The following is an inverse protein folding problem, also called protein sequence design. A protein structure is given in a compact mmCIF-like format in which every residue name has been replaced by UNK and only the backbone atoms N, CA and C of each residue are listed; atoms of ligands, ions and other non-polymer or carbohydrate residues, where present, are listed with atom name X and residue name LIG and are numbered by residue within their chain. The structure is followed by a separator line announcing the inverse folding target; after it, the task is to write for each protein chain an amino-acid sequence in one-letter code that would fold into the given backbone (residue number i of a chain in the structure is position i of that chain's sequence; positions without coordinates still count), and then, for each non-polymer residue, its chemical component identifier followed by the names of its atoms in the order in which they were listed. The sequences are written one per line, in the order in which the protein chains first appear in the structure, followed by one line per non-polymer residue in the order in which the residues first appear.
data_IF_333506317141
#
_entry.id   IF_333506317141
#
_cell.length_a   1.000
_cell.length_b   1.000
_cell.length_c   1.000
_cell.angle_alpha   90.00
_cell.angle_beta   90.00
_cell.angle_gamma   90.00
#
_symmetry.space_group_name_H-M   'P 1'
#
loop_
_entity.id
_entity.type
_entity.pdbx_description
1 polymer ?
#
# COMPACT_ATOMS: atom_id res chain seq x y z
N UNK A 1 -18.72 29.10 32.65
CA UNK A 1 -19.95 28.92 32.63
C UNK A 1 -20.50 27.96 32.45
N UNK A 2 -20.52 26.88 33.65
CA UNK A 2 -21.46 25.66 33.99
C UNK A 2 -23.20 25.51 33.21
N UNK A 3 -23.98 25.28 32.66
CA UNK A 3 -25.20 25.31 32.79
C UNK A 3 -25.37 23.59 33.01
N UNK A 4 -25.90 23.42 34.31
CA UNK A 4 -26.11 22.10 35.06
C UNK A 4 -27.86 22.29 34.05
N UNK A 5 -28.06 20.60 33.59
CA UNK A 5 -29.04 20.30 33.89
C UNK A 5 -30.25 19.72 34.82
N UNK A 6 -31.35 19.91 35.52
CA UNK A 6 -31.74 19.76 36.13
C UNK A 6 -32.99 18.84 36.00
N UNK A 7 -32.84 17.84 36.62
CA UNK A 7 -33.84 16.54 36.57
C UNK A 7 -34.94 17.34 37.19
N UNK A 8 -36.48 17.10 36.65
CA UNK A 8 -37.50 17.14 37.52
C UNK A 8 -38.00 15.92 37.48
N UNK A 9 -38.08 15.45 39.22
CA UNK A 9 -39.16 14.42 39.46
C UNK A 9 -40.09 14.76 39.54
N UNK A 10 -41.57 14.33 39.20
CA UNK A 10 -43.17 14.49 39.33
C UNK A 10 -43.52 12.70 40.24
N UNK A 11 -43.79 13.24 41.58
CA UNK A 11 -44.21 12.25 42.05
C UNK A 11 -45.48 11.77 42.21
N UNK A 12 -46.27 11.41 41.43
CA UNK A 12 -47.59 10.32 42.19
C UNK A 12 -48.51 11.19 42.47
N UNK A 13 -49.63 11.07 41.78
CA UNK A 13 -51.25 10.28 42.78
C UNK A 13 -51.60 9.20 42.31
N UNK A 14 -52.24 8.37 43.27
CA UNK A 14 -53.41 7.54 43.37
C UNK A 14 -54.61 7.96 42.73
N UNK A 15 -55.00 7.08 42.21
CA UNK A 15 -56.73 6.72 41.97
C UNK A 15 -56.87 5.57 41.51
N UNK A 16 -58.16 4.74 42.56
CA UNK A 16 -58.37 3.51 42.35
C UNK A 16 -59.66 3.74 41.28
N UNK A 17 -59.50 3.17 40.10
CA UNK A 17 -60.90 2.31 39.91
C UNK A 17 -61.08 1.37 39.29
N UNK A 18 -61.71 0.31 39.65
CA UNK A 18 -62.24 -0.86 39.67
C UNK A 18 -62.86 -1.35 38.07
N UNK A 19 -62.16 -2.31 37.54
CA UNK A 19 -63.19 -3.38 36.67
C UNK A 19 -62.93 -3.06 34.69
N UNK A 20 -62.84 -4.45 34.40
CA UNK A 20 -62.77 -4.39 33.00
C UNK A 20 -61.45 -5.33 32.56
N UNK A 21 -61.09 -6.53 32.75
CA UNK A 21 -60.28 -7.24 32.14
C UNK A 21 -60.55 -7.85 30.92
N UNK A 22 -59.86 -7.11 29.57
CA UNK A 22 -60.08 -7.15 28.45
C UNK A 22 -59.14 -8.06 28.19
N UNK A 23 -58.91 -9.32 27.91
CA UNK A 23 -57.75 -10.08 27.60
C UNK A 23 -57.71 -10.01 25.87
N UNK A 24 -57.27 -8.80 25.47
CA UNK A 24 -57.06 -8.69 24.01
C UNK A 24 -55.57 -9.61 23.42
N UNK A 25 -56.09 -10.44 23.23
CA UNK A 25 -55.31 -11.18 23.05
C UNK A 25 -54.20 -11.29 21.53
N UNK A 26 -53.26 -10.69 21.59
CA UNK A 26 -52.29 -9.94 20.75
C UNK A 26 -51.79 -11.30 20.08
N UNK A 27 -52.09 -11.41 18.75
CA UNK A 27 -51.51 -12.36 18.25
C UNK A 27 -50.14 -12.07 17.78
N UNK A 28 -49.46 -12.49 18.11
CA UNK A 28 -47.59 -12.22 17.73
C UNK A 28 -47.87 -12.94 16.35
N UNK A 29 -47.36 -11.90 15.28
CA UNK A 29 -47.17 -12.55 14.47
C UNK A 29 -45.61 -13.04 14.36
N UNK A 30 -44.95 -13.49 14.42
CA UNK A 30 -43.63 -13.41 14.23
C UNK A 30 -42.95 -13.27 12.97
N UNK A 31 -42.36 -12.21 12.88
CA UNK A 31 -41.72 -11.82 11.65
C UNK A 31 -40.75 -12.58 11.45
N UNK A 32 -40.72 -13.60 10.70
CA UNK A 32 -39.77 -14.03 10.26
C UNK A 32 -39.06 -13.61 8.74
N UNK A 33 -37.79 -12.49 9.60
CA UNK A 33 -36.91 -12.14 8.55
C UNK A 33 -36.34 -13.35 7.84
N UNK A 34 -36.55 -13.77 6.99
CA UNK A 34 -35.99 -14.84 5.76
C UNK A 34 -34.72 -14.35 5.59
N UNK A 35 -33.40 -14.69 6.29
CA UNK A 35 -32.62 -14.74 5.77
C UNK A 35 -32.12 -15.30 4.01
N UNK A 36 -32.34 -14.52 3.34
CA UNK A 36 -31.99 -14.53 1.75
C UNK A 36 -30.84 -15.31 1.76
N UNK A 37 -30.65 -16.98 1.21
CA UNK A 37 -29.80 -17.34 0.89
C UNK A 37 -28.96 -17.19 -0.46
N UNK A 38 -27.78 -17.06 -0.05
CA UNK A 38 -26.48 -16.58 -0.98
C UNK A 38 -27.05 -17.42 -2.64
N UNK A 39 -27.88 -18.80 -2.28
CA UNK A 39 -28.32 -19.34 -3.52
C UNK A 39 -29.22 -19.08 -4.14
N UNK A 40 -30.29 -17.74 -3.59
CA UNK A 40 -31.07 -17.24 -4.54
C UNK A 40 -30.61 -16.14 -5.13
N UNK A 41 -28.98 -15.94 -5.15
CA UNK A 41 -28.87 -14.80 -6.10
C UNK A 41 -28.10 -15.17 -7.27
N UNK A 42 -28.95 -14.45 -8.81
CA UNK A 42 -27.93 -14.84 -9.80
C UNK A 42 -26.43 -14.02 -10.29
N UNK A 43 -26.00 -15.09 -11.01
CA UNK A 43 -24.60 -13.97 -11.61
C UNK A 43 -24.81 -13.27 -11.93
N UNK A 44 -24.05 -12.13 -12.32
CA UNK A 44 -24.22 -11.12 -12.79
C UNK A 44 -22.87 -10.88 -13.93
N UNK A 45 -23.39 -11.16 -15.15
CA UNK A 45 -22.83 -10.93 -16.09
C UNK A 45 -21.67 -9.79 -16.23
N UNK A 46 -20.49 -9.48 -16.14
CA UNK A 46 -19.85 -8.28 -16.85
C UNK A 46 -19.07 -8.14 -17.81
N UNK A 47 -19.17 -7.02 -18.50
CA UNK A 47 -18.23 -6.45 -19.48
C UNK A 47 -17.65 -6.71 -20.03
N UNK A 48 -16.88 -6.76 -20.92
CA UNK A 48 -15.44 -6.83 -21.40
C UNK A 48 -15.21 -5.66 -20.89
N UNK A 49 -13.51 -5.44 -20.23
CA UNK A 49 -12.65 -4.33 -20.23
C UNK A 49 -13.23 -3.18 -21.36
N UNK A 50 -13.12 -2.24 -21.11
CA UNK A 50 -12.74 -1.04 -22.25
C UNK A 50 -11.29 -0.69 -22.74
N UNK A 51 -11.17 -0.89 -23.76
CA UNK A 51 -9.94 -0.88 -24.39
C UNK A 51 -9.59 0.66 -24.68
N UNK A 52 -10.45 1.55 -24.52
CA UNK A 52 -10.02 2.74 -25.02
C UNK A 52 -9.74 3.86 -23.87
N UNK A 53 -9.65 2.83 -22.70
CA UNK A 53 -9.25 3.66 -21.39
C UNK A 53 -7.70 3.55 -21.27
N UNK A 54 -7.05 4.45 -21.19
CA UNK A 54 -5.62 4.37 -20.97
C UNK A 54 -5.37 3.74 -19.82
N UNK A 55 -5.69 3.89 -18.61
CA UNK A 55 -5.62 3.02 -17.86
C UNK A 55 -5.75 1.60 -17.42
N UNK A 56 -6.56 0.96 -18.83
CA UNK A 56 -7.14 -0.29 -18.60
C UNK A 56 -5.84 -0.96 -19.87
N UNK A 57 -5.51 -0.32 -20.70
CA UNK A 57 -4.48 -0.21 -21.72
C UNK A 57 -2.71 -1.07 -20.95
N UNK A 58 -2.45 0.27 -20.10
CA UNK A 58 -1.21 0.09 -19.03
C UNK A 58 -1.27 -1.01 -18.62
N UNK A 59 -2.75 -1.62 -17.49
CA UNK A 59 -3.01 -2.79 -16.98
C UNK A 59 -2.47 -4.17 -17.97
N UNK A 60 -3.16 -3.98 -19.17
CA UNK A 60 -3.32 -5.38 -19.90
C UNK A 60 -1.57 -5.64 -20.50
N UNK A 61 -0.55 -4.21 -20.19
CA UNK A 61 0.93 -4.46 -20.48
C UNK A 61 1.72 -4.95 -19.54
N UNK A 62 0.63 -4.42 -18.24
CA UNK A 62 1.71 -4.95 -16.71
C UNK A 62 2.05 -6.45 -17.13
N UNK A 63 3.46 -6.52 -17.37
CA UNK A 63 3.62 -7.81 -16.69
C UNK A 63 5.14 -8.07 -15.65
N UNK A 64 5.89 -9.44 -15.24
CA UNK A 64 7.05 -9.43 -14.55
C UNK A 64 7.96 -10.04 -15.42
N UNK A 65 8.72 -9.67 -15.46
CA UNK A 65 10.05 -9.83 -16.52
C UNK A 65 11.13 -10.11 -15.59
N UNK A 66 12.20 -11.33 -15.65
CA UNK A 66 13.26 -11.88 -14.81
C UNK A 66 14.50 -11.38 -15.96
N UNK A 67 14.14 -10.47 -16.77
CA UNK A 67 15.31 -10.66 -17.78
C UNK A 67 15.75 -8.75 -18.45
N UNK A 68 16.85 -8.88 -17.81
CA UNK A 68 17.42 -7.48 -18.05
C UNK A 68 18.21 -7.36 -18.45
N UNK A 69 18.77 -6.12 -19.26
CA UNK A 69 20.08 -5.30 -20.05
C UNK A 69 20.73 -4.64 -19.30
N UNK A 70 22.10 -4.71 -18.67
CA UNK A 70 22.38 -3.78 -17.94
C UNK A 70 22.44 -2.48 -18.36
N UNK A 71 22.06 -2.18 -19.17
CA UNK A 71 22.25 -0.58 -19.67
C UNK A 71 21.54 0.03 -18.52
N UNK A 72 22.58 1.16 -18.09
CA UNK A 72 21.98 2.23 -17.05
C UNK A 72 21.04 3.30 -17.87
N UNK A 73 19.89 3.09 -16.41
CA UNK A 73 18.73 3.93 -16.87
C UNK A 73 18.96 5.26 -16.75
N UNK A 74 18.71 6.40 -17.40
CA UNK A 74 18.60 8.23 -17.65
C UNK A 74 18.44 8.32 -16.81
N UNK A 75 19.12 9.83 -16.31
CA UNK A 75 18.42 10.65 -15.40
C UNK A 75 16.46 10.38 -15.01
N UNK A 76 16.11 10.88 -16.45
CA UNK A 76 15.08 11.43 -16.32
C UNK A 76 13.78 10.47 -16.40
N UNK A 77 14.47 8.82 -17.00
CA UNK A 77 13.64 7.87 -16.94
C UNK A 77 13.68 7.39 -14.79
N UNK A 78 14.77 7.74 -14.53
CA UNK A 78 14.70 6.98 -12.73
C UNK A 78 14.03 8.35 -12.25
N UNK A 79 13.98 9.54 -12.18
CA UNK A 79 13.54 10.49 -11.71
C UNK A 79 11.68 10.08 -11.48
N UNK A 80 11.39 10.05 -12.86
CA UNK A 80 10.31 9.77 -13.27
C UNK A 80 9.20 8.25 -12.72
N UNK A 81 9.84 7.17 -12.78
CA UNK A 81 10.10 6.00 -11.76
C UNK A 81 10.29 6.52 -10.67
N UNK A 82 10.94 7.14 -9.76
CA UNK A 82 10.88 7.44 -7.99
C UNK A 82 9.87 8.43 -7.92
N UNK A 83 9.25 9.51 -9.05
CA UNK A 83 7.93 10.55 -8.91
C UNK A 83 6.71 9.60 -8.59
N UNK A 84 6.81 8.61 -10.15
CA UNK A 84 5.76 7.55 -9.97
C UNK A 84 5.23 6.73 -9.02
N UNK A 85 6.76 5.90 -8.47
CA UNK A 85 6.61 5.14 -7.39
C UNK A 85 5.99 6.04 -5.74
N UNK A 86 6.79 7.30 -5.51
CA UNK A 86 6.05 7.45 -3.99
C UNK A 86 6.36 9.14 -4.09
N UNK A 87 6.36 10.09 -5.43
CA UNK A 87 6.48 11.18 -5.73
C UNK A 87 5.42 12.03 -4.65
N UNK A 88 5.83 13.32 -4.46
CA UNK A 88 4.76 14.22 -3.50
C UNK A 88 3.62 14.59 -5.58
N UNK A 89 2.74 14.02 -5.36
CA UNK A 89 1.58 14.67 -6.33
C UNK A 89 0.77 16.23 -6.02
N UNK A 90 0.68 16.43 -5.00
CA UNK A 90 -0.44 17.25 -4.35
C UNK A 90 0.11 18.28 -3.73
N UNK A 91 -0.35 19.89 -3.25
CA UNK A 91 0.86 20.82 -2.65
C UNK A 91 0.37 20.25 -0.79
N UNK A 92 -0.38 19.29 -0.32
CA UNK A 92 -0.49 19.18 0.97
C UNK A 92 0.39 17.86 1.52
N UNK A 93 1.19 17.39 0.42
CA UNK A 93 2.30 16.73 0.75
C UNK A 93 1.97 15.02 0.46
N UNK A 94 0.51 14.86 -0.11
CA UNK A 94 0.32 13.45 -0.18
C UNK A 94 1.01 12.70 -1.44
N UNK A 95 0.94 11.80 -1.70
CA UNK A 95 2.00 10.93 -2.27
C UNK A 95 1.09 10.25 -3.75
N UNK A 96 1.97 9.73 -4.40
CA UNK A 96 1.27 8.74 -5.53
C UNK A 96 0.66 8.17 -5.60
N UNK A 97 1.22 7.35 -4.29
CA UNK A 97 0.49 6.05 -3.87
C UNK A 97 0.27 6.42 -2.83
N UNK A 98 -1.00 5.86 -2.43
CA UNK A 98 -1.53 6.35 -0.68
C UNK A 98 -1.12 5.40 0.49
N UNK A 99 -1.51 5.69 1.95
CA UNK A 99 -0.90 4.81 2.97
C UNK A 99 -2.28 5.16 4.38
N UNK A 100 -1.88 4.24 5.22
CA UNK A 100 -3.17 4.04 6.38
C UNK A 100 -3.06 5.28 6.68
N UNK A 101 -4.42 6.34 6.92
CA UNK A 101 -3.76 7.49 8.02
C UNK A 101 -2.79 8.33 7.28
N UNK A 102 -2.39 8.32 6.14
CA UNK A 102 -1.29 9.08 5.43
C UNK A 102 -0.27 9.23 6.29
N UNK A 103 0.29 7.71 6.67
CA UNK A 103 1.34 8.03 7.48
C UNK A 103 2.70 7.65 6.70
N UNK A 104 2.80 7.38 5.23
CA UNK A 104 3.90 7.60 4.37
C UNK A 104 5.01 6.65 5.11
N UNK A 105 5.04 5.66 5.78
CA UNK A 105 5.90 5.02 6.49
C UNK A 105 7.08 4.20 5.72
N UNK A 106 6.64 4.34 4.56
CA UNK A 106 7.95 3.30 3.23
C UNK A 106 9.02 4.67 2.71
N UNK A 107 10.40 4.02 3.04
CA UNK A 107 11.12 4.67 2.22
C UNK A 107 12.04 3.77 1.42
N UNK A 108 12.00 4.73 0.22
CA UNK A 108 12.70 4.34 -1.33
C UNK A 108 13.72 4.18 -1.35
N UNK A 109 14.49 3.45 -2.06
CA UNK A 109 16.09 2.86 -1.42
C UNK A 109 15.94 2.79 -3.12
N UNK A 110 17.38 3.56 -4.01
CA UNK A 110 17.52 3.21 -5.16
C UNK A 110 19.17 2.38 -5.03
N UNK A 111 18.94 1.06 -4.85
CA UNK A 111 20.56 0.29 -5.39
C UNK A 111 21.00 0.19 -6.70
N UNK A 112 21.90 1.19 -6.86
CA UNK A 112 22.67 1.31 -8.33
C UNK A 112 23.69 0.36 -8.34
N UNK A 113 24.63 0.39 -9.11
CA UNK A 113 25.84 -0.15 -9.36
C UNK A 113 27.00 0.70 -8.42
N UNK A 114 27.18 1.93 -8.13
CA UNK A 114 27.93 2.67 -7.78
C UNK A 114 27.79 3.07 -6.05
N UNK A 115 26.31 2.55 -5.86
CA UNK A 115 25.89 3.19 -4.78
C UNK A 115 24.38 2.55 -4.22
N UNK A 116 24.42 3.16 -2.69
CA UNK A 116 22.84 2.64 -2.14
C UNK A 116 22.47 4.22 -1.82
N UNK A 117 21.29 4.57 -2.08
CA UNK A 117 20.96 5.87 -2.20
C UNK A 117 19.24 6.09 -1.83
N UNK A 118 18.80 7.15 -0.54
CA UNK A 118 17.33 7.09 -0.36
C UNK A 118 16.92 8.13 -1.04
N UNK A 119 15.30 7.87 -1.85
CA UNK A 119 15.04 8.73 -2.62
C UNK A 119 13.87 9.91 -1.48
N UNK A 120 14.22 11.22 -1.82
CA UNK A 120 13.99 12.23 -0.95
C UNK A 120 13.11 13.18 -2.29
N UNK A 121 11.73 12.53 -1.94
CA UNK A 121 10.93 13.16 -3.11
C UNK A 121 10.74 14.67 -2.61
N UNK A 122 10.40 15.36 -1.65
CA UNK A 122 10.20 16.56 -0.75
C UNK A 122 11.50 17.55 -1.85
N UNK A 123 13.21 16.90 -1.47
CA UNK A 123 14.06 17.71 -2.58
C UNK A 123 13.99 17.18 -4.13
N UNK A 124 13.25 16.18 -4.43
CA UNK A 124 13.37 15.30 -6.12
C UNK A 124 14.94 15.00 -5.85
N UNK A 125 15.89 13.90 -4.95
CA UNK A 125 17.27 13.76 -5.35
C UNK A 125 17.18 12.76 -4.57
N UNK A 126 18.42 12.15 -4.64
CA UNK A 126 18.47 10.70 -4.45
C UNK A 126 19.90 10.79 -3.31
N UNK A 127 19.71 10.69 -2.13
CA UNK A 127 20.62 10.83 -0.74
C UNK A 127 21.55 9.99 -0.67
N UNK A 128 22.67 10.51 -0.75
CA UNK A 128 23.96 8.46 -0.90
C UNK A 128 23.84 8.38 0.52
N UNK A 129 23.59 6.92 0.97
CA UNK A 129 23.77 6.14 2.05
C UNK A 129 24.66 5.48 2.05
N UNK A 130 25.40 4.80 1.10
CA UNK A 130 26.37 4.13 1.27
C UNK A 130 27.28 3.64 -0.37
N UNK A 131 28.39 4.24 -0.56
CA UNK A 131 29.35 3.42 -1.62
C UNK A 131 29.48 2.24 -1.76
N UNK A 132 29.24 1.64 -2.83
CA UNK A 132 29.51 0.13 -3.47
C UNK A 132 28.42 -0.07 -4.09
N UNK A 133 28.95 -1.14 -4.71
CA UNK A 133 27.55 -2.24 -5.48
C UNK A 133 27.04 -3.01 -4.45
N UNK A 134 25.60 -2.90 -3.90
CA UNK A 134 24.71 -3.66 -3.22
C UNK A 134 23.75 -4.28 -3.92
N UNK A 135 23.80 -4.36 -5.18
CA UNK A 135 22.84 -5.55 -5.87
C UNK A 135 22.64 -6.35 -5.76
N UNK A 136 23.58 -7.22 -5.27
CA UNK A 136 23.71 -8.87 -5.08
C UNK A 136 22.73 -9.08 -3.76
N UNK A 137 22.70 -7.87 -2.83
CA UNK A 137 22.36 -8.20 -1.60
C UNK A 137 20.53 -8.14 -1.47
N UNK A 138 20.12 -7.06 -2.71
CA UNK A 138 18.53 -6.99 -3.26
C UNK A 138 17.82 -7.99 -3.76
N UNK A 139 18.75 -9.57 -3.75
CA UNK A 139 17.88 -10.60 -4.53
C UNK A 139 19.16 -11.57 -4.75
N UNK A 140 18.45 -13.21 -4.56
CA UNK A 140 19.27 -14.46 -4.60
C UNK A 140 19.46 -14.52 -5.89
N UNK A 141 18.35 -13.99 -6.64
CA UNK A 141 18.05 -14.45 -8.45
C UNK A 141 19.23 -13.80 -9.22
N UNK A 142 20.24 -14.21 -9.80
CA UNK A 142 21.18 -13.85 -10.83
C UNK A 142 21.04 -12.40 -11.59
N UNK A 143 19.70 -12.52 -12.19
CA UNK A 143 19.60 -11.30 -12.65
C UNK A 143 19.56 -9.94 -12.13
N UNK A 144 19.49 -9.72 -10.48
CA UNK A 144 19.38 -9.00 -9.83
C UNK A 144 20.38 -8.23 -9.56
N UNK A 145 21.91 -8.61 -9.62
CA UNK A 145 22.80 -8.07 -9.96
C UNK A 145 23.66 -7.32 -11.06
N UNK A 146 22.94 -8.19 -12.20
CA UNK A 146 23.43 -7.17 -12.95
C UNK A 146 22.15 -6.26 -13.61
N UNK A 147 21.04 -6.33 -13.51
CA UNK A 147 19.78 -5.51 -13.92
C UNK A 147 20.83 -3.64 -13.09
N UNK A 148 20.50 -2.73 -13.74
CA UNK A 148 21.01 -1.32 -13.35
C UNK A 148 20.38 -0.78 -12.16
N UNK A 149 19.21 -1.27 -11.57
CA UNK A 149 18.65 -0.57 -10.94
C UNK A 149 17.28 -1.74 -9.62
N UNK A 150 17.66 -1.69 -8.26
CA UNK A 150 16.80 -2.46 -8.10
C UNK A 150 16.51 -1.17 -6.92
N UNK A 151 15.11 -0.93 -6.55
CA UNK A 151 14.10 -0.73 -5.56
C UNK A 151 14.18 -1.28 -4.86
N UNK A 152 14.55 -1.27 -3.33
CA UNK A 152 14.61 -1.40 -1.83
C UNK A 152 13.22 -0.54 -0.93
N UNK A 153 12.26 -1.18 -0.73
CA UNK A 153 11.35 -0.35 0.11
C UNK A 153 11.48 -0.96 1.72
N UNK A 154 11.45 0.15 2.33
CA UNK A 154 11.82 0.00 3.71
C UNK A 154 10.59 1.13 4.70
N UNK A 155 9.95 -0.25 5.63
CA UNK A 155 9.08 0.50 6.27
C UNK A 155 9.84 1.47 7.79
N UNK A 156 9.22 2.31 8.00
CA UNK A 156 9.78 2.93 9.01
C UNK A 156 8.40 2.56 10.17
N UNK A 157 8.68 1.76 10.97
CA UNK A 157 7.76 1.35 12.18
C UNK A 157 7.57 2.25 12.63
N UNK A 158 8.19 3.19 13.37
CA UNK A 158 8.29 4.46 13.78
C UNK A 158 7.27 5.34 13.65
N UNK A 159 7.03 5.37 12.47
CA UNK A 159 5.56 6.60 11.30
C UNK A 159 4.41 5.74 11.69
N UNK A 160 4.68 4.42 11.88
CA UNK A 160 3.02 3.99 11.78
C UNK A 160 2.42 4.10 13.14
N UNK A 161 3.18 4.40 14.09
CA UNK A 161 3.07 4.82 15.79
C UNK A 161 2.45 3.87 16.45
N UNK A 162 1.84 3.72 17.67
CA UNK A 162 1.21 2.71 18.40
C UNK A 162 0.52 1.65 17.46
N UNK A 163 0.87 0.83 17.42
CA UNK A 163 0.78 -0.70 16.27
C UNK A 163 1.15 -1.58 17.34
N UNK A 164 0.62 -3.06 16.88
CA UNK A 164 1.41 -4.70 16.76
C UNK A 164 2.21 -4.62 15.85
N UNK A 165 2.72 -5.64 16.50
CA UNK A 165 3.87 -5.75 15.26
C UNK A 165 3.79 -6.45 13.47
N UNK A 166 2.22 -7.41 13.86
CA UNK A 166 1.50 -7.88 13.08
C UNK A 166 0.83 -6.65 11.96
N UNK A 167 0.05 -5.77 12.65
CA UNK A 167 -0.52 -4.64 11.93
C UNK A 167 0.41 -3.61 11.46
N UNK A 168 1.51 -3.32 11.94
CA UNK A 168 2.75 -2.92 10.77
C UNK A 168 3.29 -3.42 10.04
N UNK A 169 3.59 -4.63 9.93
CA UNK A 169 3.85 -5.24 9.21
C UNK A 169 2.39 -5.65 8.10
N UNK A 170 0.99 -6.06 8.26
CA UNK A 170 0.33 -5.91 7.30
C UNK A 170 0.09 -4.42 6.63
N UNK A 171 0.40 -3.59 7.55
CA UNK A 171 0.31 -2.18 6.43
C UNK A 171 1.35 -1.62 5.79
N UNK A 172 2.75 -2.08 6.41
CA UNK A 172 4.25 -1.74 5.19
C UNK A 172 3.58 -2.84 4.42
N UNK A 173 3.39 -3.98 4.16
CA UNK A 173 2.83 -4.54 3.29
C UNK A 173 2.15 -4.83 2.20
N UNK A 174 1.03 -3.89 2.67
CA UNK A 174 0.09 -3.41 1.67
C UNK A 174 0.66 -1.56 1.27
N UNK A 175 1.38 -1.10 1.83
CA UNK A 175 2.09 0.04 1.23
C UNK A 175 2.48 0.47 0.13
N UNK A 176 3.60 -0.63 0.28
CA UNK A 176 4.81 -1.38 -0.29
C UNK A 176 4.13 -1.92 -1.74
N UNK A 177 3.22 -2.89 -2.03
CA UNK A 177 2.21 -3.49 -3.13
C UNK A 177 1.68 -2.33 -3.52
N UNK A 178 1.33 -0.98 -3.18
CA UNK A 178 0.63 -0.01 -3.73
C UNK A 178 1.56 0.97 -4.36
N UNK A 179 2.95 0.85 -3.87
CA UNK A 179 4.17 1.69 -4.53
C UNK A 179 4.53 1.03 -5.40
N UNK A 180 5.21 -0.33 -5.34
CA UNK A 180 5.05 -1.39 -6.26
C UNK A 180 4.69 -1.19 -7.70
N UNK A 181 2.87 -1.29 -6.94
CA UNK A 181 2.24 -1.45 -8.67
C UNK A 181 2.27 0.10 -9.51
N UNK A 182 2.51 1.22 -8.99
CA UNK A 182 3.15 2.51 -9.53
C UNK A 182 4.55 2.28 -10.53
N UNK A 183 5.36 1.41 -9.74
CA UNK A 183 6.55 1.03 -10.82
C UNK A 183 6.31 0.52 -11.81
N UNK A 184 5.16 -0.54 -11.70
CA UNK A 184 4.68 -1.91 -12.71
C UNK A 184 4.24 -0.99 -14.05
N UNK A 185 3.16 -0.12 -12.93
CA UNK A 185 2.14 0.72 -14.49
C UNK A 185 2.78 2.01 -15.29
N UNK A 186 3.84 2.34 -14.38
CA UNK A 186 5.27 3.32 -14.99
C UNK A 186 5.54 2.41 -16.06
N UNK A 187 6.79 1.22 -15.44
CA UNK A 187 7.05 0.43 -16.45
C UNK A 187 6.36 -0.11 -17.99
N UNK A 188 5.22 -0.20 -17.34
CA UNK A 188 4.28 -0.62 -18.79
C UNK A 188 4.42 0.19 -19.58
N UNK A 189 4.43 1.54 -18.99
CA UNK A 189 4.37 2.64 -20.21
C UNK A 189 5.47 3.32 -20.97
N UNK A 190 6.63 2.96 -20.27
CA UNK A 190 8.27 3.00 -20.57
C UNK A 190 8.31 2.05 -21.72
N UNK A 191 8.05 0.63 -21.66
CA UNK A 191 8.47 -0.45 -22.21
C UNK A 191 9.88 -1.24 -21.46
N UNK A 192 9.86 -0.73 -19.68
CA UNK A 192 10.52 -1.45 -19.41
C UNK A 192 10.27 -2.79 -18.43
N UNK A 193 11.55 -3.34 -18.25
CA UNK A 193 11.10 -4.89 -17.74
C UNK A 193 11.20 -4.51 -16.13
N UNK A 194 10.61 -4.99 -15.27
CA UNK A 194 10.45 -4.80 -13.90
C UNK A 194 9.78 -6.11 -13.27
N UNK A 195 10.27 -6.84 -11.80
CA UNK A 195 9.84 -7.48 -11.47
C UNK A 195 9.90 -7.20 -9.22
N UNK A 196 8.59 -7.56 -8.70
CA UNK A 196 8.70 -7.54 -7.15
C UNK A 196 9.29 -8.88 -6.85
N UNK A 197 9.85 -9.12 -5.87
CA UNK A 197 10.35 -9.67 -4.83
C UNK A 197 10.52 -9.52 -3.38
N UNK A 198 10.28 -10.77 -2.74
CA UNK A 198 10.65 -10.56 -1.09
C UNK A 198 11.63 -11.75 -0.99
N UNK A 199 12.10 -12.58 -1.71
CA UNK A 199 14.04 -13.23 -1.26
C UNK A 199 14.86 -12.15 -1.72
N UNK A 200 15.42 -11.25 -0.48
CA UNK A 200 16.09 -10.43 -0.11
C UNK A 200 16.96 -10.86 1.28
N UNK A 201 18.29 -11.01 1.07
CA UNK A 201 19.02 -10.85 2.00
C UNK A 201 18.68 -9.65 3.22
N UNK A 202 17.59 -9.90 3.97
CA UNK A 202 17.63 -8.41 5.03
C UNK A 202 18.38 -8.37 5.61
N UNK A 203 19.37 -8.58 6.46
CA UNK A 203 19.84 -8.46 7.56
C UNK A 203 21.65 -7.65 6.98
N UNK A 204 21.92 -8.51 5.73
CA UNK A 204 23.42 -7.90 5.49
C UNK A 204 22.82 -6.71 4.20
N UNK A 205 21.58 -6.39 3.69
CA UNK A 205 21.17 -5.33 3.09
C UNK A 205 20.82 -3.99 4.00
N UNK A 206 20.38 -4.70 5.10
CA UNK A 206 19.62 -3.44 6.14
C UNK A 206 21.11 -3.26 7.15
N UNK A 207 22.08 -3.52 7.07
CA UNK A 207 23.69 -3.48 7.42
C UNK A 207 24.11 -2.18 6.54
N UNK A 208 24.21 -2.38 5.18
CA UNK A 208 24.51 -2.16 4.03
C UNK A 208 23.39 -0.62 4.10
N UNK A 209 22.48 -0.65 4.35
CA UNK A 209 21.88 0.52 4.41
C UNK A 209 21.79 1.22 5.49
N UNK A 210 22.69 0.95 6.48
CA UNK A 210 22.40 1.70 7.98
C UNK A 210 20.85 1.39 8.86
N UNK A 211 20.58 0.83 8.20
CA UNK A 211 19.27 0.75 8.89
C UNK A 211 19.08 1.03 10.26
N UNK A 212 18.15 1.66 10.67
CA UNK A 212 17.73 1.30 12.62
C UNK A 212 16.84 0.11 12.64
N UNK A 213 17.40 -0.06 13.97
CA UNK A 213 16.13 -1.15 14.31
C UNK A 213 14.43 -1.46 13.86
N UNK A 214 13.89 -0.11 13.77
CA UNK A 214 12.61 -0.07 13.39
C UNK A 214 12.26 0.06 12.26
N UNK A 215 13.39 -0.23 11.64
CA UNK A 215 12.97 -0.08 10.04
C UNK A 215 13.22 -1.14 8.97
N UNK A 216 12.18 -1.97 8.61
CA UNK A 216 12.43 -2.67 8.52
C UNK A 216 12.01 -3.14 6.47
N UNK A 217 12.93 -3.98 5.34
CA UNK A 217 13.05 -4.16 4.71
C UNK A 217 11.83 -5.07 4.10
N UNK A 218 10.49 -4.48 3.31
CA UNK A 218 9.41 -5.18 3.39
C UNK A 218 9.65 -6.34 1.88
N UNK A 219 9.77 -5.50 0.78
CA UNK A 219 10.22 -6.31 -0.92
C UNK A 219 10.87 -5.26 -1.22
N UNK A 220 11.70 -5.93 -2.21
CA UNK A 220 12.43 -5.12 -3.70
C UNK A 220 11.97 -5.76 -4.83
N UNK A 221 12.06 -4.23 -5.59
CA UNK A 221 12.06 -4.20 -7.02
C UNK A 221 13.22 -4.19 -8.10
N UNK A 222 13.43 -5.29 -9.26
CA UNK A 222 14.32 -4.86 -10.40
C UNK A 222 13.48 -4.12 -11.24
N UNK A 223 14.71 -3.06 -12.01
CA UNK A 223 13.88 -2.34 -12.56
C UNK A 223 15.10 -2.29 -13.62
N UNK A 224 14.55 -2.00 -14.69
CA UNK A 224 15.81 -2.20 -16.16
C UNK A 224 14.91 -2.23 -17.19
N UNK A 225 15.97 -1.76 -18.52
CA UNK A 225 15.25 -2.39 -19.75
C UNK A 225 14.89 -4.23 -20.43
N UNK A 226 14.34 -4.34 -21.03
CA UNK A 226 14.27 -5.86 -21.01
C UNK A 226 15.21 -6.38 -22.18
N UNK A 227 16.08 -7.18 -21.66
CA UNK A 227 17.14 -8.13 -22.89
C UNK A 227 16.34 -8.44 -23.66
N UNK A 228 16.89 -7.99 -25.16
CA UNK A 228 15.99 -8.17 -26.06
C UNK A 228 17.07 -9.60 -27.01
#
# INVERSE_FOLDING_TARGET
MERKRVWRTCLTRSAAAVTGVVFLAAAFVPVVCGAASAADLQPVQLAKPNPDNPAIRLLEKRSSSREFASQPLPVEVLSNLLWAAWGINRPNGHRTAPSANNKQDIDVYAVLPDGAYLYDAKASQLKPVAAGDFRALAGSQPFVKEAPLNLVYVSDYAKLGQSTEEMSAFFSGAHTGLIAENVYIYCASEGLATVVRAMVDKPALAKALKLRPDQHITLSQTVGYPKR
#
